data_IF_942220378314
#
_entry.id   IF_942220378314
#
_cell.length_a   1.000
_cell.length_b   1.000
_cell.length_c   1.000
_cell.angle_alpha   90.00
_cell.angle_beta   90.00
_cell.angle_gamma   90.00
#
_symmetry.space_group_name_H-M   'P 1'
#
loop_
_entity.id
_entity.type
_entity.pdbx_description
1 polymer ?
#
# COMPACT_ATOMS: atom_id res chain seq x y z
N UNK A 1 12.78 -15.47 14.63
CA UNK A 1 12.88 -13.55 14.21
C UNK A 1 12.34 -13.35 15.22
N UNK A 2 12.47 -11.94 15.41
CA UNK A 2 11.39 -10.80 16.47
C UNK A 2 10.15 -10.68 15.24
N UNK A 3 9.09 -10.68 15.88
CA UNK A 3 7.82 -10.34 15.07
C UNK A 3 7.53 -9.16 14.29
N UNK A 4 8.14 -8.32 14.80
CA UNK A 4 8.28 -6.88 14.39
C UNK A 4 9.05 -6.75 12.93
N UNK A 5 9.77 -7.63 12.57
CA UNK A 5 10.42 -8.13 11.27
C UNK A 5 9.88 -8.46 10.38
N UNK A 6 8.38 -9.29 10.87
CA UNK A 6 7.34 -10.06 9.93
C UNK A 6 6.16 -8.85 9.50
N UNK A 7 5.85 -8.96 8.26
CA UNK A 7 4.96 -8.43 7.78
C UNK A 7 4.31 -9.22 7.03
N UNK A 8 2.92 -9.60 7.48
CA UNK A 8 1.90 -10.25 6.88
C UNK A 8 1.15 -8.95 5.64
N UNK A 9 1.19 -9.91 4.52
CA UNK A 9 0.12 -9.12 3.22
C UNK A 9 -0.82 -9.70 3.29
N UNK A 10 -2.13 -8.70 3.00
CA UNK A 10 -3.40 -9.14 2.52
C UNK A 10 -4.05 -8.32 1.44
N UNK A 11 -4.08 -9.52 0.73
CA UNK A 11 -4.75 -8.98 -0.41
C UNK A 11 -6.21 -8.70 -0.63
N UNK A 12 -6.72 -7.54 -1.36
CA UNK A 12 -7.86 -7.47 -1.58
C UNK A 12 -9.00 -8.76 -2.44
N UNK A 13 -8.31 -9.34 -3.05
CA UNK A 13 -9.09 -10.75 -3.50
C UNK A 13 -10.00 -11.66 -2.94
N UNK A 14 -9.81 -11.70 -1.92
CA UNK A 14 -10.68 -12.49 -0.93
C UNK A 14 -11.75 -11.62 -0.33
N UNK A 15 -13.21 -11.48 -0.59
CA UNK A 15 -14.07 -10.37 -0.45
C UNK A 15 -14.30 -10.65 0.99
N UNK A 16 -13.40 -9.63 1.78
CA UNK A 16 -14.15 -10.24 3.24
C UNK A 16 -15.49 -9.67 3.59
N UNK A 17 -16.43 -10.50 3.59
CA UNK A 17 -17.56 -11.03 3.53
C UNK A 17 -17.90 -9.87 5.22
N UNK A 18 -16.95 -10.70 6.29
CA UNK A 18 -17.41 -10.23 7.71
C UNK A 18 -15.41 -9.37 7.98
N UNK A 19 -15.70 -7.88 7.77
CA UNK A 19 -14.81 -6.85 8.01
C UNK A 19 -14.38 -7.36 9.91
N UNK A 20 -15.04 -8.11 10.98
CA UNK A 20 -15.30 -7.54 12.56
C UNK A 20 -14.35 -8.60 12.87
N UNK A 21 -14.78 -10.27 12.21
CA UNK A 21 -14.12 -11.25 12.57
C UNK A 21 -12.52 -11.20 11.99
N UNK A 22 -12.13 -10.45 10.79
CA UNK A 22 -11.19 -10.31 10.05
C UNK A 22 -10.55 -9.53 10.61
N UNK A 23 -10.51 -8.26 11.19
CA UNK A 23 -10.10 -7.42 12.47
C UNK A 23 -9.75 -8.18 13.66
N UNK A 24 -10.37 -9.00 14.32
CA UNK A 24 -10.09 -9.90 15.43
C UNK A 24 -8.98 -10.15 15.05
N UNK A 25 -9.16 -11.15 14.28
CA UNK A 25 -7.86 -12.05 13.75
C UNK A 25 -6.78 -11.10 13.81
N UNK A 26 -6.64 -10.10 12.88
CA UNK A 26 -5.64 -9.13 12.44
C UNK A 26 -5.03 -8.23 13.56
N UNK A 27 -5.79 -7.91 14.77
CA UNK A 27 -5.65 -7.82 16.13
C UNK A 27 -4.88 -8.52 17.03
N UNK A 28 -5.10 -9.65 17.23
CA UNK A 28 -4.28 -10.72 17.18
C UNK A 28 -2.70 -11.31 17.13
N UNK A 29 -2.72 -10.33 15.94
CA UNK A 29 -1.21 -10.71 15.09
C UNK A 29 -0.17 -9.30 15.42
N UNK A 30 -1.40 -8.33 15.42
CA UNK A 30 -0.58 -6.87 15.72
C UNK A 30 -0.17 -6.91 17.26
N UNK A 31 -1.17 -7.39 18.37
CA UNK A 31 -0.77 -7.26 19.13
C UNK A 31 0.42 -8.26 19.75
N UNK A 32 0.94 -9.29 18.69
CA UNK A 32 2.12 -10.22 19.31
C UNK A 32 3.26 -9.10 18.54
N UNK A 33 2.85 -8.15 18.23
CA UNK A 33 4.12 -7.45 17.24
C UNK A 33 4.02 -7.31 15.99
N UNK A 34 3.41 -8.17 15.12
CA UNK A 34 3.50 -8.44 13.43
C UNK A 34 3.23 -6.94 12.80
N UNK A 35 3.47 -7.15 11.90
CA UNK A 35 3.10 -5.96 10.99
C UNK A 35 2.62 -6.39 9.87
N UNK A 36 0.96 -5.66 9.61
CA UNK A 36 0.19 -5.32 8.43
C UNK A 36 0.36 -4.82 7.38
N UNK A 37 0.53 -4.97 6.31
CA UNK A 37 0.39 -4.90 4.60
C UNK A 37 -1.21 -4.96 4.20
N UNK A 38 -1.36 -3.86 3.10
CA UNK A 38 -2.66 -3.91 2.17
C UNK A 38 -1.60 -4.27 1.13
N UNK A 39 -1.99 -5.29 -0.18
CA UNK A 39 -2.01 -5.74 -1.15
C UNK A 39 -2.87 -5.02 -2.03
N UNK A 40 -2.32 -5.03 -3.63
CA UNK A 40 -3.53 -4.32 -4.68
C UNK A 40 -4.07 -2.85 -4.54
N UNK A 41 -3.49 -1.92 -3.27
CA UNK A 41 -4.59 -1.33 -3.37
C UNK A 41 -4.51 -0.03 -4.29
N UNK A 42 -5.82 0.23 -4.55
CA UNK A 42 -6.04 1.39 -5.83
C UNK A 42 -6.62 1.04 -7.24
N UNK A 43 -6.60 -0.67 -7.41
CA UNK A 43 -7.07 -1.55 -8.55
C UNK A 43 -8.78 -1.32 -8.33
N UNK A 44 -9.11 -0.97 -7.31
CA UNK A 44 -10.70 -0.95 -7.27
C UNK A 44 -11.23 -0.53 -6.15
N UNK A 45 -12.87 -0.59 -5.83
CA UNK A 45 -13.56 -0.14 -4.74
C UNK A 45 -13.18 -0.06 -3.47
N UNK A 46 -12.86 -1.25 -3.14
CA UNK A 46 -12.40 -1.69 -1.80
C UNK A 46 -11.26 -1.38 -1.17
N UNK A 47 -10.70 -0.37 -1.62
CA UNK A 47 -8.84 -0.29 -0.91
C UNK A 47 -9.36 0.39 0.10
N UNK A 48 -10.06 1.53 -0.01
CA UNK A 48 -9.72 2.43 0.70
C UNK A 48 -10.95 2.54 2.09
N UNK A 49 -12.04 1.22 2.04
CA UNK A 49 -12.72 0.53 2.39
C UNK A 49 -11.53 0.15 3.61
N UNK A 50 -11.20 -1.14 2.94
CA UNK A 50 -9.82 -2.04 3.54
C UNK A 50 -9.02 -1.43 4.36
N UNK A 51 -8.62 -0.29 3.73
CA UNK A 51 -7.54 0.62 4.54
C UNK A 51 -8.21 1.50 5.83
N UNK A 52 -9.47 2.21 5.56
CA UNK A 52 -9.74 2.96 6.69
C UNK A 52 -10.79 1.47 8.02
N UNK A 53 -10.85 0.44 7.90
CA UNK A 53 -11.51 -0.86 8.85
C UNK A 53 -9.87 -1.31 9.50
N UNK A 54 -8.54 -1.74 9.17
CA UNK A 54 -7.87 -2.60 9.32
C UNK A 54 -6.64 -1.51 9.80
N UNK A 55 -6.36 -0.15 9.13
CA UNK A 55 -5.54 0.82 9.35
C UNK A 55 -4.12 -0.04 9.15
N UNK A 56 -3.69 -0.56 8.44
CA UNK A 56 -2.11 -1.21 8.36
C UNK A 56 -1.19 0.22 8.86
N UNK A 57 -0.19 -1.03 8.20
CA UNK A 57 1.55 -0.45 8.91
C UNK A 57 1.64 0.55 7.54
N UNK A 58 1.52 -0.41 6.44
CA UNK A 58 2.03 -0.56 4.91
C UNK A 58 0.74 -0.20 4.04
N UNK A 59 1.29 0.12 2.77
CA UNK A 59 0.24 0.31 1.80
C UNK A 59 1.02 0.27 0.70
N UNK A 60 0.67 -1.30 0.10
CA UNK A 60 1.34 -1.54 -1.15
C UNK A 60 0.14 -0.99 -2.33
N UNK A 61 1.06 0.21 -3.20
CA UNK A 61 0.30 0.74 -4.45
C UNK A 61 0.58 -0.13 -5.81
N UNK A 62 -0.70 -0.86 -6.12
CA UNK A 62 -0.92 -1.22 -7.34
C UNK A 62 -0.28 -1.15 -8.60
N UNK A 63 0.30 -1.71 -9.73
CA UNK A 63 1.06 -1.53 -10.89
C UNK A 63 0.01 -0.75 -11.87
N UNK A 64 -1.14 -1.01 -11.34
CA UNK A 64 -1.78 0.17 -12.55
C UNK A 64 -1.88 1.11 -12.40
N UNK A 65 -1.51 1.78 -11.26
CA UNK A 65 -1.32 3.22 -10.65
C UNK A 65 -0.08 3.62 -10.99
N UNK A 66 0.93 2.95 -10.88
CA UNK A 66 2.24 3.07 -10.95
C UNK A 66 3.15 3.05 -12.65
N UNK A 67 2.34 2.12 -13.32
CA UNK A 67 2.38 2.00 -14.50
C UNK A 67 2.22 3.23 -15.74
N UNK A 68 3.43 3.67 -16.43
CA UNK A 68 3.41 5.25 -16.83
C UNK A 68 2.79 6.87 -16.14
N UNK A 69 3.27 6.52 -14.59
CA UNK A 69 2.47 7.52 -14.13
C UNK A 69 3.90 8.54 -14.49
N UNK A 70 4.94 8.74 -14.77
CA UNK A 70 5.59 9.83 -15.43
C UNK A 70 4.62 10.53 -16.83
N UNK A 71 4.19 9.98 -17.31
CA UNK A 71 3.36 10.85 -18.06
C UNK A 71 2.04 10.93 -17.97
N UNK A 72 1.35 10.54 -16.61
CA UNK A 72 -0.12 10.67 -16.32
C UNK A 72 -0.21 11.19 -14.89
N UNK A 73 -0.55 12.63 -15.65
CA UNK A 73 -0.76 13.89 -14.37
C UNK A 73 -1.91 13.36 -13.38
N UNK A 74 -3.00 12.98 -13.57
CA UNK A 74 -4.02 12.33 -12.62
C UNK A 74 -3.71 11.25 -11.95
N UNK A 75 -2.81 10.28 -12.40
CA UNK A 75 -1.92 9.25 -11.50
C UNK A 75 -1.24 9.72 -10.69
N UNK A 76 -0.66 11.10 -11.03
CA UNK A 76 0.90 11.53 -10.10
C UNK A 76 0.05 12.59 -9.30
N UNK A 77 -1.16 13.00 -9.04
CA UNK A 77 -2.04 13.73 -8.14
C UNK A 77 -2.84 12.81 -7.29
N UNK A 78 -3.30 11.94 -7.83
CA UNK A 78 -3.40 10.72 -7.26
C UNK A 78 -2.53 9.93 -6.29
N UNK A 79 -1.34 9.85 -6.75
CA UNK A 79 -0.49 8.92 -6.01
C UNK A 79 0.32 10.43 -4.83
N UNK A 80 0.25 11.43 -5.02
CA UNK A 80 0.45 12.55 -3.91
C UNK A 80 -0.67 12.72 -2.88
N UNK A 81 -1.81 12.37 -2.98
CA UNK A 81 -3.01 11.82 -2.26
C UNK A 81 -2.79 10.78 -1.33
N UNK A 82 -1.67 9.88 -1.68
CA UNK A 82 -2.11 8.50 -0.99
C UNK A 82 -1.01 8.97 -0.24
N UNK A 83 0.06 9.03 -0.75
CA UNK A 83 1.16 9.91 -0.12
C UNK A 83 1.47 10.51 1.48
N UNK A 84 0.48 12.00 0.80
CA UNK A 84 -0.22 12.75 1.83
C UNK A 84 -0.69 11.78 3.27
N UNK A 85 -1.66 10.97 2.56
CA UNK A 85 -3.03 10.24 3.53
C UNK A 85 -1.50 9.50 4.32
N UNK A 86 -0.75 8.52 3.81
CA UNK A 86 0.27 7.82 4.52
C UNK A 86 1.20 8.44 5.73
N UNK A 87 1.88 9.95 4.93
CA UNK A 87 2.20 10.82 6.21
C UNK A 87 1.10 11.28 7.42
N UNK A 88 0.21 11.78 6.79
CA UNK A 88 -1.16 12.02 8.00
C UNK A 88 -1.12 10.87 8.98
N UNK A 89 -1.47 9.51 8.53
CA UNK A 89 -1.65 8.84 9.50
C UNK A 89 -1.01 7.38 9.67
N UNK A 90 0.71 7.93 9.34
CA UNK A 90 1.81 6.85 10.04
C UNK A 90 1.72 5.15 9.54
N UNK A 91 1.36 5.67 7.92
CA UNK A 91 1.13 4.28 7.04
C UNK A 91 2.62 4.74 6.60
N UNK A 92 3.10 3.52 5.58
CA UNK A 92 4.49 3.75 5.14
C UNK A 92 3.78 2.90 3.47
N UNK A 93 4.04 3.96 2.41
CA UNK A 93 3.77 3.49 1.16
C UNK A 93 4.73 2.62 0.40
N UNK A 94 4.43 1.90 -0.50
CA UNK A 94 5.43 1.01 -0.99
C UNK A 94 4.78 0.74 -2.33
N UNK A 95 5.45 1.71 -3.86
CA UNK A 95 5.04 1.65 -4.78
C UNK A 95 5.61 0.03 -6.02
N UNK A 96 4.55 -0.59 -6.70
CA UNK A 96 4.93 -1.66 -7.11
C UNK A 96 4.78 -1.73 -8.18
N UNK A 97 5.85 -2.93 -9.17
CA UNK A 97 5.49 -2.61 -10.55
C UNK A 97 6.57 -1.64 -11.56
N UNK A 98 7.66 -0.94 -10.47
CA UNK A 98 8.37 -0.37 -11.00
C UNK A 98 9.59 -0.54 -12.31
N UNK A 99 8.76 -0.39 -13.28
CA UNK A 99 9.31 -0.67 -14.59
C UNK A 99 10.75 0.05 -15.51
N UNK A 100 10.52 0.97 -14.92
CA UNK A 100 11.90 1.94 -15.66
C UNK A 100 11.75 2.89 -15.12
N UNK A 101 13.24 3.77 -15.25
CA UNK A 101 13.85 5.00 -14.94
C UNK A 101 13.03 6.17 -14.16
N UNK A 102 11.96 6.50 -15.25
CA UNK A 102 11.30 7.36 -15.42
C UNK A 102 10.01 7.60 -14.68
N UNK A 103 9.02 6.29 -14.17
CA UNK A 103 8.48 5.78 -13.30
C UNK A 103 9.24 6.23 -11.65
N UNK A 104 10.76 5.18 -11.81
CA UNK A 104 11.07 5.77 -10.13
C UNK A 104 11.63 7.29 -9.62
N UNK A 105 12.13 7.94 -11.37
CA UNK A 105 12.10 9.29 -10.96
C UNK A 105 11.01 10.21 -10.15
N UNK A 106 9.72 9.91 -11.05
CA UNK A 106 8.46 10.54 -10.93
C UNK A 106 8.01 10.11 -9.21
N UNK A 107 7.92 9.01 -8.96
CA UNK A 107 8.02 8.35 -7.89
C UNK A 107 8.36 8.81 -6.49
N UNK A 108 9.49 9.24 -6.77
CA UNK A 108 10.65 10.12 -5.71
C UNK A 108 10.39 11.45 -5.65
N UNK A 109 10.31 11.67 -6.78
CA UNK A 109 9.60 13.09 -6.72
C UNK A 109 8.32 13.52 -5.86
N UNK A 110 7.52 12.73 -6.30
CA UNK A 110 6.59 12.56 -5.21
C UNK A 110 5.97 12.74 -4.19
N UNK A 111 7.54 11.86 -3.88
CA UNK A 111 7.81 11.68 -2.05
C UNK A 111 7.75 10.47 -1.45
N UNK A 112 7.36 9.44 -2.59
CA UNK A 112 7.13 8.15 -2.40
C UNK A 112 8.52 7.04 -1.98
N UNK A 113 8.44 6.95 -0.59
CA UNK A 113 9.87 6.40 -0.01
C UNK A 113 10.02 5.36 0.02
N UNK A 114 9.29 3.98 -0.44
CA UNK A 114 9.53 2.86 -1.08
C UNK A 114 8.79 2.45 -2.09
N UNK A 115 9.90 1.18 -2.73
CA UNK A 115 9.02 0.60 -3.99
C UNK A 115 9.91 -0.65 -4.04
N UNK A 116 9.03 -1.69 -5.30
CA UNK A 116 9.40 -2.55 -5.44
C UNK A 116 8.88 -2.47 -7.34
N UNK A 117 9.75 -3.49 -7.80
CA UNK A 117 9.88 -3.38 -9.58
C UNK A 117 11.17 -3.84 -9.76
N UNK A 118 10.91 -4.27 -11.23
CA UNK A 118 12.02 -5.36 -12.03
C UNK A 118 13.33 -3.86 -12.53
N UNK A 119 12.79 -2.44 -12.13
CA UNK A 119 14.02 -1.83 -12.54
C UNK A 119 15.21 -1.57 -11.08
N UNK A 120 14.66 -1.93 -9.96
CA UNK A 120 15.67 -1.83 -8.35
C UNK A 120 16.22 -2.97 -8.29
#
# INVERSE_FOLDING_TARGET
>A
MSPDLIIFEITEKTAIEDYKSFKNALENYINQGYKIAIDDTGAGYSGLKTLMEIKPQYIKIDISLIKNVDKDLFKQELMRTFVTLARSTNMKLIAEGIETKEELLTLIEIGVCAGQGYFL
#
